data_IF_404577755883
#
_entry.id   IF_404577755883
#
_cell.length_a   1.000
_cell.length_b   1.000
_cell.length_c   1.000
_cell.angle_alpha   90.00
_cell.angle_beta   90.00
_cell.angle_gamma   90.00
#
_symmetry.space_group_name_H-M   'P 1'
#
loop_
_entity.id
_entity.type
_entity.pdbx_description
1 polymer ?
#
# COMPACT_ATOMS: atom_id res chain seq x y z
N UNK A 1 -12.82 1.44 -1.53
CA UNK A 1 -13.62 2.01 -0.44
C UNK A 1 -14.93 1.28 0.28
N UNK A 2 -15.25 0.69 1.35
CA UNK A 2 -16.52 -0.20 1.56
C UNK A 2 -17.81 1.15 1.38
N UNK A 3 -18.78 0.48 1.36
CA UNK A 3 -19.93 1.58 0.29
C UNK A 3 -20.55 1.94 1.55
N UNK A 4 -20.71 1.85 2.93
CA UNK A 4 -20.26 2.68 4.21
C UNK A 4 -19.76 2.87 4.67
N UNK A 5 -18.92 4.04 4.91
CA UNK A 5 -17.57 4.12 6.06
C UNK A 5 -18.30 5.12 7.65
N UNK A 6 -18.13 4.16 8.78
CA UNK A 6 -18.69 4.91 10.01
C UNK A 6 -17.36 5.23 10.25
N UNK A 7 -17.00 6.31 10.36
CA UNK A 7 -15.85 6.76 10.86
C UNK A 7 -15.89 7.01 12.43
N UNK A 8 -14.89 6.18 13.06
CA UNK A 8 -14.73 5.57 14.39
C UNK A 8 -13.65 6.37 15.30
N UNK A 9 -13.21 7.52 14.24
CA UNK A 9 -11.60 7.97 14.32
C UNK A 9 -11.51 9.17 13.50
N UNK A 10 -10.50 9.98 13.55
CA UNK A 10 -10.07 11.27 12.16
C UNK A 10 -9.12 10.55 11.58
N UNK A 11 -8.51 8.99 11.55
CA UNK A 11 -7.07 8.59 10.75
C UNK A 11 -7.74 7.38 9.79
N UNK A 12 -7.24 7.33 8.56
CA UNK A 12 -7.21 6.35 7.77
C UNK A 12 -6.53 5.39 7.95
N UNK A 13 -7.26 4.53 8.39
CA UNK A 13 -6.02 2.52 8.21
C UNK A 13 -6.62 1.73 7.33
N UNK A 14 -5.31 1.47 5.94
CA UNK A 14 -5.84 1.10 4.79
C UNK A 14 -5.15 -0.21 4.76
N UNK A 15 -4.92 -0.86 4.26
CA UNK A 15 -4.48 -2.60 4.18
C UNK A 15 -4.71 -2.88 3.30
N UNK A 16 -3.40 -3.07 2.13
CA UNK A 16 -3.66 -3.42 0.45
C UNK A 16 -3.11 -5.31 0.27
N UNK A 17 -4.08 -5.90 0.55
CA UNK A 17 -4.26 -7.38 0.28
C UNK A 17 -4.47 -7.85 -0.88
N UNK A 18 -4.07 -8.49 -1.47
CA UNK A 18 -4.38 -9.21 -2.65
C UNK A 18 -4.90 -11.37 -1.65
N UNK A 19 -5.30 -12.10 -2.74
CA UNK A 19 -5.58 -13.52 -2.39
C UNK A 19 -4.41 -13.95 -2.25
N UNK A 20 -4.44 -14.87 -1.27
CA UNK A 20 -3.11 -15.43 -0.46
C UNK A 20 -2.72 -16.39 -1.06
N UNK A 21 -1.01 -16.59 -1.06
CA UNK A 21 -0.54 -17.11 -1.79
C UNK A 21 -0.57 -16.80 -3.64
N UNK A 22 -1.05 -15.44 -4.10
CA UNK A 22 -1.34 -15.45 -4.98
C UNK A 22 0.21 -15.69 -6.33
N UNK A 23 1.37 -15.11 -5.43
CA UNK A 23 2.43 -15.24 -6.11
C UNK A 23 3.15 -16.26 -5.85
N UNK A 24 4.33 -16.52 -6.38
CA UNK A 24 5.08 -17.51 -6.02
C UNK A 24 6.43 -17.01 -5.49
N UNK A 25 6.54 -15.98 -6.31
CA UNK A 25 7.89 -14.67 -5.52
C UNK A 25 7.79 -13.52 -5.32
N UNK A 26 8.50 -13.04 -4.20
CA UNK A 26 8.21 -11.37 -3.64
C UNK A 26 8.98 -10.26 -4.09
N UNK A 27 9.91 -10.79 -5.00
CA UNK A 27 10.73 -9.82 -5.37
C UNK A 27 10.86 -8.48 -6.76
N UNK A 28 9.68 -9.03 -6.96
CA UNK A 28 9.03 -8.05 -7.96
C UNK A 28 7.45 -7.46 -8.03
N UNK A 29 7.12 -6.54 -8.54
CA UNK A 29 5.66 -6.13 -9.07
C UNK A 29 5.53 -7.41 -10.08
N UNK A 30 4.52 -8.03 -9.93
CA UNK A 30 3.93 -8.93 -11.07
C UNK A 30 2.37 -8.62 -11.75
N UNK A 31 1.72 -7.53 -11.21
CA UNK A 31 0.75 -7.17 -11.41
C UNK A 31 0.87 -5.24 -11.51
N UNK A 32 0.52 -4.79 -12.52
CA UNK A 32 0.23 -3.39 -12.30
C UNK A 32 -1.04 -3.35 -11.37
N UNK A 33 -0.27 -2.19 -10.51
CA UNK A 33 -1.52 -1.92 -9.67
C UNK A 33 -1.99 -0.48 -9.85
N UNK A 34 -1.27 0.66 -10.40
CA UNK A 34 -1.61 2.07 -10.50
C UNK A 34 -2.13 2.22 -10.68
N UNK A 35 -3.78 1.83 -11.72
CA UNK A 35 -4.84 2.74 -11.86
C UNK A 35 -5.74 2.32 -10.38
N UNK A 36 -5.32 1.23 -9.79
CA UNK A 36 -5.97 0.79 -8.72
C UNK A 36 -5.83 1.59 -7.60
N UNK A 37 -4.32 1.90 -7.22
CA UNK A 37 -3.91 3.13 -6.16
C UNK A 37 -3.99 4.38 -6.59
N UNK A 38 -4.26 4.68 -7.57
CA UNK A 38 -4.89 6.45 -8.13
C UNK A 38 -6.22 6.59 -7.64
N UNK A 39 -7.25 5.45 -8.20
CA UNK A 39 -8.42 5.47 -7.69
C UNK A 39 -8.89 5.25 -5.83
N UNK A 40 -7.69 4.42 -5.24
CA UNK A 40 -7.74 4.99 -4.29
C UNK A 40 -7.83 6.26 -3.73
N UNK A 41 -6.46 6.73 -4.09
CA UNK A 41 -5.85 8.40 -3.86
C UNK A 41 -7.34 9.59 -4.11
N UNK A 42 -7.67 9.04 -4.83
CA UNK A 42 -8.61 9.86 -5.28
C UNK A 42 -10.35 10.03 -4.65
N UNK A 43 -10.66 8.37 -3.90
CA UNK A 43 -11.45 8.33 -2.87
C UNK A 43 -10.92 8.91 -1.47
N UNK A 44 -9.41 8.74 -1.28
CA UNK A 44 -8.81 9.45 0.06
C UNK A 44 -8.79 10.77 0.09
N UNK A 45 -8.53 11.39 -0.85
CA UNK A 45 -8.70 13.26 -1.17
C UNK A 45 -10.38 13.41 -1.17
N UNK A 46 -11.01 12.55 -1.30
CA UNK A 46 -12.89 13.06 -1.00
C UNK A 46 -13.36 12.86 0.70
N UNK A 47 -12.37 12.18 1.52
CA UNK A 47 -13.11 12.07 2.54
C UNK A 47 -12.52 13.12 3.88
N UNK A 48 -13.37 14.20 4.01
CA UNK A 48 -13.07 15.58 4.97
C UNK A 48 -12.48 15.01 6.13
N UNK A 49 -11.97 16.05 6.99
CA UNK A 49 -11.74 16.07 8.46
C UNK A 49 -10.73 13.87 8.74
N UNK A 50 -10.63 13.86 7.69
CA UNK A 50 -9.37 12.71 8.12
C UNK A 50 -7.76 13.57 8.25
N UNK A 51 -7.21 13.30 9.16
CA UNK A 51 -6.12 14.03 9.30
C UNK A 51 -4.90 13.28 9.07
N UNK A 52 -4.70 12.23 8.99
CA UNK A 52 -4.00 10.92 8.45
C UNK A 52 -3.76 9.68 8.25
N UNK A 53 -3.47 9.44 7.07
CA UNK A 53 -3.63 7.89 6.54
C UNK A 53 -2.73 6.86 6.77
N UNK A 54 -2.85 5.67 7.25
CA UNK A 54 -1.23 4.73 7.65
C UNK A 54 -2.08 3.89 6.24
N UNK A 55 -1.10 3.70 5.25
CA UNK A 55 -1.39 1.97 4.20
C UNK A 55 -0.36 1.44 4.08
N UNK A 56 -0.78 0.20 4.35
CA UNK A 56 0.11 -0.82 4.64
C UNK A 56 -0.05 -1.87 3.37
N UNK A 57 0.70 -1.93 2.56
CA UNK A 57 1.27 -3.30 1.37
C UNK A 57 1.46 -4.37 1.77
N UNK A 58 0.81 -5.71 1.76
CA UNK A 58 1.27 -6.95 1.67
C UNK A 58 1.46 -7.36 0.16
N UNK A 59 2.72 -7.78 0.16
CA UNK A 59 3.00 -8.73 -1.24
C UNK A 59 2.05 -9.32 -2.12
N UNK A 60 0.87 -10.23 -1.05
CA UNK A 60 -0.10 -10.93 -2.43
C UNK A 60 -0.58 -10.16 -2.44
N UNK A 61 -0.73 -8.56 -2.57
CA UNK A 61 -1.63 -7.76 -3.35
C UNK A 61 -1.12 -7.37 -5.12
N UNK A 62 0.23 -7.47 -5.63
CA UNK A 62 1.19 -6.65 -6.41
C UNK A 62 2.21 -7.73 -6.87
N UNK A 63 2.66 -8.85 -6.00
CA UNK A 63 3.84 -9.36 -5.73
C UNK A 63 5.09 -9.05 -4.54
N UNK A 64 5.37 -7.59 -4.39
CA UNK A 64 6.11 -6.88 -4.23
C UNK A 64 5.99 -5.60 -3.11
N UNK A 65 5.43 -5.63 -1.68
CA UNK A 65 5.39 -4.57 -0.84
C UNK A 65 6.10 -3.11 -1.39
N UNK A 66 7.49 -3.38 -1.07
CA UNK A 66 8.07 -1.99 -0.97
C UNK A 66 8.31 -1.45 -2.39
N UNK A 67 8.33 -2.17 -3.53
CA UNK A 67 7.74 -1.19 -4.55
C UNK A 67 6.13 -0.64 -4.75
N UNK A 68 5.36 -1.39 -4.39
CA UNK A 68 4.26 -1.03 -4.64
C UNK A 68 3.93 0.25 -3.69
N UNK A 69 4.70 0.44 -2.52
CA UNK A 69 4.97 1.49 -1.48
C UNK A 69 5.47 2.40 -2.41
N UNK A 70 6.48 2.23 -2.75
CA UNK A 70 6.94 3.54 -3.54
C UNK A 70 6.41 3.93 -4.35
N UNK A 71 5.74 3.47 -4.85
CA UNK A 71 4.70 4.00 -6.52
C UNK A 71 3.90 4.28 -5.68
N UNK A 72 2.91 4.16 -4.56
CA UNK A 72 1.89 5.04 -4.00
C UNK A 72 2.86 6.35 -3.45
N UNK A 73 3.93 6.11 -3.05
CA UNK A 73 4.60 7.28 -2.41
C UNK A 73 4.48 8.59 -3.58
N UNK A 74 4.64 8.38 -4.41
CA UNK A 74 4.94 9.06 -5.81
C UNK A 74 3.35 9.02 -6.33
N UNK A 75 2.59 8.80 -6.37
CA UNK A 75 0.94 8.91 -6.71
C UNK A 75 0.55 10.22 -5.54
N UNK A 76 1.05 10.01 -4.54
CA UNK A 76 0.55 10.90 -3.43
C UNK A 76 1.69 12.04 -3.51
N UNK A 77 2.76 12.33 -3.83
CA UNK A 77 3.86 13.60 -3.97
C UNK A 77 4.86 12.84 -2.71
N UNK A 78 5.11 12.36 -1.89
CA UNK A 78 6.19 11.96 -1.17
C UNK A 78 7.09 11.40 -1.69
N UNK A 79 8.56 11.62 -1.43
CA UNK A 79 9.57 10.77 -1.44
C UNK A 79 9.42 9.39 -1.62
N UNK A 80 10.13 8.90 -2.27
CA UNK A 80 10.71 7.60 -2.43
C UNK A 80 11.77 6.81 -1.31
N UNK A 81 11.51 5.65 -1.12
CA UNK A 81 12.93 5.27 -0.47
C UNK A 81 13.88 4.20 -0.53
N UNK A 82 14.60 4.18 -0.91
CA UNK A 82 15.78 2.80 -0.79
C UNK A 82 15.32 2.10 -0.89
N UNK A 83 15.27 0.61 -2.02
CA UNK A 83 14.83 -0.65 -1.30
C UNK A 83 15.68 -1.11 -0.96
N UNK A 84 16.18 -1.50 0.08
CA UNK A 84 17.65 -2.66 0.80
C UNK A 84 17.01 -4.00 0.98
N UNK A 85 17.57 -4.39 0.28
CA UNK A 85 17.64 -6.54 0.19
C UNK A 85 17.57 -6.74 1.79
N UNK A 86 17.27 -7.78 1.78
CA UNK A 86 16.68 -8.40 3.67
C UNK A 86 18.02 -8.38 3.89
N UNK A 87 18.27 -7.53 5.11
CA UNK A 87 19.10 -7.43 6.05
C UNK A 87 18.37 -8.01 7.25
N UNK A 88 18.18 -9.38 7.10
CA UNK A 88 17.65 -10.44 8.11
C UNK A 88 18.92 -10.57 8.73
N UNK A 89 19.34 -9.97 9.63
CA UNK A 89 20.55 -10.39 10.55
C UNK A 89 19.96 -11.51 11.29
N UNK A 90 20.67 -12.81 10.97
CA UNK A 90 20.65 -13.76 11.99
C UNK A 90 20.42 -13.52 13.12
N UNK A 91 19.51 -13.88 14.17
CA UNK A 91 19.60 -14.02 15.32
C UNK A 91 20.36 -15.66 15.06
N UNK A 92 21.59 -15.30 16.12
CA UNK A 92 23.19 -16.34 15.75
C UNK A 92 24.04 -16.04 15.06
#
# INVERSE_FOLDING_TARGET
LPKTIVRTTDFLYLRFIGPHGQYATKDKELVDKTPDLQGWFEQIQQEEGVTAVYAFFNNDYSGHSPATCNRFKRIVGMDVGEIRPYQQRRLF
#
